data_IF_032448145014
#
_entry.id   IF_032448145014
#
_cell.length_a   1.000
_cell.length_b   1.000
_cell.length_c   1.000
_cell.angle_alpha   90.00
_cell.angle_beta   90.00
_cell.angle_gamma   90.00
#
_symmetry.space_group_name_H-M   'P 1'
#
loop_
_entity.id
_entity.type
_entity.pdbx_description
1 polymer ?
#
# COMPACT_ATOMS: atom_id res chain seq x y z
N UNK A 1 -5.95 -15.95 -6.79
CA UNK A 1 -5.84 -15.26 -5.92
C UNK A 1 -4.98 -14.26 -6.03
N UNK A 2 -5.20 -12.83 -6.31
CA UNK A 2 -4.17 -12.24 -6.78
C UNK A 2 -3.63 -11.64 -5.55
N UNK A 3 -2.64 -11.57 -4.85
CA UNK A 3 -1.58 -11.12 -4.04
C UNK A 3 -1.30 -9.68 -3.84
N UNK A 4 -2.44 -9.37 -2.76
CA UNK A 4 -1.85 -7.99 -2.07
C UNK A 4 -1.40 -8.22 -1.23
N UNK A 5 -0.40 -8.94 -1.21
CA UNK A 5 1.11 -8.68 -0.58
C UNK A 5 2.31 -8.37 -1.70
N UNK A 6 2.74 -7.71 -1.11
CA UNK A 6 3.93 -6.98 -1.83
C UNK A 6 5.50 -6.77 -0.57
N UNK A 7 6.31 -7.08 -1.06
CA UNK A 7 7.61 -6.87 -0.56
C UNK A 7 8.48 -5.80 -1.25
N UNK A 8 8.73 -5.53 -0.22
CA UNK A 8 9.44 -3.92 -0.70
C UNK A 8 11.31 -4.45 -0.11
N UNK A 9 12.31 -4.56 -1.06
CA UNK A 9 13.72 -4.37 -0.55
C UNK A 9 14.14 -3.36 0.16
N UNK A 10 14.59 -2.66 1.04
CA UNK A 10 15.15 -1.66 1.44
C UNK A 10 16.47 -1.17 1.12
N UNK A 11 16.52 -0.19 0.58
CA UNK A 11 18.32 0.17 -0.02
C UNK A 11 19.37 0.27 0.74
N UNK A 12 19.00 0.46 2.04
CA UNK A 12 19.86 1.21 3.22
C UNK A 12 18.83 1.69 4.70
N UNK A 13 19.58 1.31 5.39
CA UNK A 13 18.74 1.64 7.28
C UNK A 13 17.74 2.96 6.56
N UNK A 14 17.99 4.34 5.79
CA UNK A 14 17.51 5.35 5.83
C UNK A 14 16.40 5.03 4.83
N UNK A 15 16.35 4.55 3.99
CA UNK A 15 15.40 4.15 3.26
C UNK A 15 14.14 3.32 3.75
N UNK A 16 14.40 2.18 4.58
CA UNK A 16 14.07 1.55 5.44
C UNK A 16 13.40 2.58 6.36
N UNK A 17 13.50 2.94 7.51
CA UNK A 17 13.27 4.55 7.71
C UNK A 17 11.89 5.05 7.44
N UNK A 18 12.37 5.41 6.08
CA UNK A 18 11.27 6.62 5.31
C UNK A 18 10.31 5.16 4.99
N UNK A 19 10.15 4.23 4.46
CA UNK A 19 9.47 3.21 3.93
C UNK A 19 8.39 2.85 5.55
N UNK A 20 8.80 2.41 6.67
CA UNK A 20 8.57 2.02 7.74
C UNK A 20 7.50 3.47 8.45
N UNK A 21 7.63 4.87 7.95
CA UNK A 21 7.24 5.93 8.28
C UNK A 21 6.04 6.10 7.73
N UNK A 22 5.76 5.74 5.92
CA UNK A 22 5.11 5.63 5.29
C UNK A 22 3.74 4.90 5.33
N UNK A 23 4.68 3.34 5.54
CA UNK A 23 3.84 2.47 5.89
C UNK A 23 2.79 2.56 7.30
N UNK A 24 3.45 2.92 8.18
CA UNK A 24 2.68 3.34 9.27
C UNK A 24 1.52 4.61 8.87
N UNK A 25 1.88 5.98 8.84
CA UNK A 25 0.85 6.58 7.95
C UNK A 25 -0.63 5.93 7.07
N UNK A 26 0.43 4.78 6.16
CA UNK A 26 -0.71 4.23 5.44
C UNK A 26 -1.88 3.34 6.33
N UNK A 27 -1.17 2.45 7.41
CA UNK A 27 -1.59 1.86 8.36
C UNK A 27 -3.60 2.61 8.82
N UNK A 28 -3.08 3.85 8.71
CA UNK A 28 -3.81 4.46 9.31
C UNK A 28 -5.25 5.47 8.67
N UNK A 29 -4.60 5.60 7.07
CA UNK A 29 -4.95 6.24 6.31
C UNK A 29 -6.39 5.08 5.28
N UNK A 30 -7.35 5.96 4.57
CA UNK A 30 -8.09 5.45 3.80
C UNK A 30 -8.62 6.01 2.75
N UNK A 31 -8.83 5.46 1.50
CA UNK A 31 -9.01 6.10 0.23
C UNK A 31 -10.14 5.30 -0.01
N UNK A 32 -11.10 6.71 -1.01
CA UNK A 32 -12.48 6.34 -1.23
C UNK A 32 -12.66 6.07 -2.81
N UNK A 33 -12.68 5.21 -3.30
CA UNK A 33 -12.93 4.71 -3.98
C UNK A 33 -14.31 5.01 -4.64
N UNK A 34 -14.15 5.14 -6.54
CA UNK A 34 -15.48 5.14 -7.10
C UNK A 34 -15.61 3.35 -7.43
N UNK A 35 -16.41 2.67 -7.25
CA UNK A 35 -16.74 1.05 -8.25
C UNK A 35 -17.33 1.59 -9.85
N UNK A 36 -17.15 0.72 -10.21
CA UNK A 36 -17.76 0.88 -11.60
C UNK A 36 -19.26 1.04 -11.85
N UNK A 37 -19.63 0.33 -11.01
CA UNK A 37 -21.42 0.55 -10.44
C UNK A 37 -21.92 2.27 -10.47
N UNK A 38 -20.90 2.51 -9.84
CA UNK A 38 -21.11 4.34 -9.31
C UNK A 38 -21.18 4.42 -8.04
N UNK A 39 -21.09 2.97 -7.08
CA UNK A 39 -21.01 3.19 -5.65
C UNK A 39 -19.50 3.55 -4.79
N UNK A 40 -19.37 4.34 -3.92
CA UNK A 40 -18.16 4.89 -3.72
C UNK A 40 -18.08 4.04 -2.42
N UNK A 41 -16.92 3.40 -1.80
CA UNK A 41 -16.41 2.96 -1.05
C UNK A 41 -15.37 3.63 -0.55
N UNK A 42 -15.44 3.82 1.13
CA UNK A 42 -13.61 4.06 1.87
C UNK A 42 -13.33 2.77 2.55
N UNK A 43 -12.09 2.46 1.85
CA UNK A 43 -11.34 1.56 2.45
C UNK A 43 -10.29 2.31 3.12
N UNK A 44 -9.47 1.33 4.54
CA UNK A 44 -8.51 1.57 4.52
C UNK A 44 -7.41 1.35 3.64
N UNK A 45 -6.09 1.40 3.75
CA UNK A 45 -5.25 1.25 2.51
C UNK A 45 -4.42 0.12 2.41
N UNK A 46 -4.00 -0.17 4.12
CA UNK A 46 -3.39 -1.47 4.32
C UNK A 46 -4.27 -2.10 5.36
N UNK A 47 -4.25 -3.55 5.10
CA UNK A 47 -4.92 -4.34 6.43
C UNK A 47 -3.49 -4.58 7.74
N UNK A 48 -2.04 -4.84 6.81
CA UNK A 48 -1.25 -4.92 7.93
C UNK A 48 0.30 -4.54 7.18
N UNK A 49 1.35 -4.56 7.76
CA UNK A 49 2.64 -4.70 7.23
C UNK A 49 3.41 -4.99 8.27
N UNK A 50 4.89 -5.67 8.00
CA UNK A 50 5.71 -5.76 8.62
C UNK A 50 6.91 -5.64 8.48
N UNK A 51 8.05 -5.35 9.19
CA UNK A 51 9.79 -5.46 8.30
C UNK A 51 10.49 -6.42 9.40
N UNK A 52 11.30 -7.31 8.28
CA UNK A 52 12.16 -7.90 8.76
C UNK A 52 13.24 -7.81 8.17
N UNK A 53 13.96 -8.49 8.48
CA UNK A 53 16.15 -7.96 7.97
C UNK A 53 15.89 -8.03 6.35
N UNK A 54 15.49 -8.42 5.81
CA UNK A 54 15.90 -8.18 4.22
C UNK A 54 14.51 -7.69 3.75
N UNK A 55 13.21 -7.91 3.92
CA UNK A 55 12.31 -7.08 3.22
C UNK A 55 11.34 -6.47 4.11
N UNK A 56 10.89 -5.04 3.93
CA UNK A 56 9.27 -4.94 4.36
C UNK A 56 7.84 -5.95 3.69
N UNK A 57 7.12 -6.48 3.93
CA UNK A 57 5.99 -7.18 3.66
C UNK A 57 5.04 -6.14 3.47
N UNK A 58 3.77 -5.75 2.76
CA UNK A 58 2.81 -5.05 3.25
C UNK A 58 1.49 -5.76 2.64
N UNK A 59 1.00 -5.36 3.10
CA UNK A 59 -0.43 -6.22 2.92
C UNK A 59 -1.48 -5.26 2.23
N UNK A 60 -1.77 -5.00 1.21
CA UNK A 60 -2.74 -4.05 1.10
C UNK A 60 -4.17 -4.71 1.36
N UNK A 61 -5.00 -3.54 1.59
CA UNK A 61 -6.87 -4.00 1.80
C UNK A 61 -7.40 -4.58 0.11
N UNK A 62 -8.03 -5.83 0.21
CA UNK A 62 -8.82 -6.00 -1.19
C UNK A 62 -8.97 -5.20 -1.67
N UNK A 63 -9.45 -5.11 -2.96
CA UNK A 63 -9.62 -3.67 -3.74
C UNK A 63 -8.65 -2.29 -4.23
N UNK A 64 -8.18 -2.12 -3.23
CA UNK A 64 -6.90 -0.90 -3.07
C UNK A 64 -5.76 -1.21 -4.29
N UNK A 65 -5.26 -2.50 -4.72
CA UNK A 65 -4.28 -2.65 -5.50
C UNK A 65 -5.12 -2.24 -6.87
N UNK A 66 -5.90 -2.75 -7.10
CA UNK A 66 -6.90 -2.88 -8.38
C UNK A 66 -7.29 -1.44 -8.63
N UNK A 67 -7.27 -0.90 -7.35
CA UNK A 67 -7.87 0.71 -8.01
C UNK A 67 -6.39 1.61 -7.90
N UNK A 68 -5.41 1.24 -7.45
CA UNK A 68 -4.22 1.73 -7.40
C UNK A 68 -3.53 1.74 -9.06
N UNK A 69 -3.40 0.50 -9.31
CA UNK A 69 -3.22 -0.14 -10.62
C UNK A 69 -2.08 -1.23 -10.65
N UNK A 70 -2.70 -2.74 -10.97
CA UNK A 70 -2.33 -3.86 -11.26
C UNK A 70 -0.81 -4.27 -11.65
N UNK A 71 -0.38 -2.75 -12.48
CA UNK A 71 0.81 -2.80 -13.51
C UNK A 71 2.18 -2.54 -12.38
N UNK A 72 1.27 -1.80 -11.24
CA UNK A 72 2.58 -0.87 -10.36
C UNK A 72 3.59 -1.93 -9.92
N UNK A 73 4.64 -1.69 -9.69
CA UNK A 73 5.54 -2.29 -8.76
C UNK A 73 5.42 -2.14 -7.25
N UNK A 74 6.02 -2.66 -6.51
CA UNK A 74 5.96 -2.21 -5.01
C UNK A 74 5.81 -1.15 -4.79
N UNK A 75 6.75 -0.49 -4.64
CA UNK A 75 7.61 1.22 -4.72
C UNK A 75 6.23 1.76 -5.41
N UNK A 76 6.09 1.77 -6.23
CA UNK A 76 5.10 2.35 -7.20
C UNK A 76 3.75 2.31 -6.68
N UNK A 77 3.49 0.99 -6.40
CA UNK A 77 1.98 0.95 -5.31
C UNK A 77 1.96 1.52 -4.58
N UNK A 78 3.19 2.00 -3.36
CA UNK A 78 3.16 2.45 -2.09
C UNK A 78 2.85 4.41 -2.84
N UNK A 79 3.81 4.65 -3.30
CA UNK A 79 3.96 6.17 -4.03
C UNK A 79 2.41 6.22 -4.90
N UNK A 80 1.60 5.59 -4.79
CA UNK A 80 0.69 5.99 -5.70
C UNK A 80 -0.31 5.67 -4.09
N UNK A 81 -0.29 4.89 -3.50
CA UNK A 81 -0.87 4.81 -2.10
C UNK A 81 -0.93 6.17 -1.36
N UNK A 82 0.47 7.14 -1.22
CA UNK A 82 0.79 7.99 -0.49
C UNK A 82 -0.09 8.97 -1.26
N UNK A 83 -0.15 9.30 -2.74
CA UNK A 83 -0.29 10.51 -3.08
C UNK A 83 -2.02 10.56 -2.86
N UNK A 84 -2.77 9.47 -2.92
CA UNK A 84 -4.21 9.21 -3.05
C UNK A 84 -5.27 9.08 -1.49
N UNK A 85 -4.10 8.39 -0.63
CA UNK A 85 -4.06 8.78 1.01
C UNK A 85 -4.68 10.33 1.41
N UNK A 86 -5.57 10.40 1.69
CA UNK A 86 -6.38 11.48 2.57
C UNK A 86 -6.38 11.49 4.32
#
# INVERSE_FOLDING_TARGET
MRNNIISIKPQNQEDRETLEARLSFLQKASLRLLHRNGSKATLLVLERWRSTEDDIQVVFTPGIVEALGEKLDGRQLLDAAMSAAR
#
